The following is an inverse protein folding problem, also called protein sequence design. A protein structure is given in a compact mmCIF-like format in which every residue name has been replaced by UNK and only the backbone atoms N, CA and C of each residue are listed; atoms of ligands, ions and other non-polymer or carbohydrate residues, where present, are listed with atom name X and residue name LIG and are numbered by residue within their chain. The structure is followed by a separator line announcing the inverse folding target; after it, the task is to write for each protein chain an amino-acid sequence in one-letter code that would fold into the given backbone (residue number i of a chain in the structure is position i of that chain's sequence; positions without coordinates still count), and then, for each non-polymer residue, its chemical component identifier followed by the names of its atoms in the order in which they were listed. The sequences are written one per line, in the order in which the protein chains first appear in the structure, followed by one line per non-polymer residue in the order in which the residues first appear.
data_IF_889093924735
#
_entry.id   IF_889093924735
#
_cell.length_a   1.000
_cell.length_b   1.000
_cell.length_c   1.000
_cell.angle_alpha   90.00
_cell.angle_beta   90.00
_cell.angle_gamma   90.00
#
_symmetry.space_group_name_H-M   'P 1'
#
loop_
_entity.id
_entity.type
_entity.pdbx_description
1 polymer ?
#
# COMPACT_ATOMS: atom_id res chain seq x y z
N UNK A 1 -0.28 -8.61 22.10
CA UNK A 1 -0.68 -9.47 23.02
C UNK A 1 0.46 -8.68 24.43
N UNK A 2 1.67 -8.36 23.78
CA UNK A 2 2.72 -7.70 24.72
C UNK A 2 1.84 -6.43 25.90
N UNK A 3 1.39 -5.40 24.93
CA UNK A 3 0.67 -4.15 25.46
C UNK A 3 -0.17 -4.27 26.19
N UNK A 4 -1.35 -5.81 26.21
CA UNK A 4 -2.00 -5.88 26.84
C UNK A 4 -1.39 -6.78 28.24
N UNK A 5 -0.41 -7.19 28.37
CA UNK A 5 0.45 -8.05 29.31
C UNK A 5 0.80 -6.61 30.29
N UNK A 6 1.24 -5.77 29.20
CA UNK A 6 1.77 -4.60 30.45
C UNK A 6 0.72 -3.58 30.89
N UNK A 7 -0.58 -3.40 30.33
CA UNK A 7 -1.17 -1.94 30.46
C UNK A 7 -2.55 -3.16 31.17
N UNK A 8 -2.81 -4.26 31.26
CA UNK A 8 -3.89 -4.97 32.19
C UNK A 8 -4.80 -4.94 30.63
N UNK A 9 -5.87 -5.68 31.16
CA UNK A 9 -7.36 -6.32 30.34
C UNK A 9 -8.53 -5.19 30.22
N UNK A 10 -8.04 -4.02 30.63
CA UNK A 10 -8.92 -2.84 30.27
C UNK A 10 -8.47 -2.32 29.06
N UNK A 11 -7.09 -2.45 28.66
CA UNK A 11 -7.17 -1.82 27.22
C UNK A 11 -7.15 -2.60 25.98
N UNK A 12 -8.80 -2.29 24.97
CA UNK A 12 -9.15 -2.45 24.02
C UNK A 12 -7.86 -2.43 23.08
N UNK A 13 -7.84 -3.86 22.25
CA UNK A 13 -6.85 -3.78 20.96
C UNK A 13 -8.24 -3.81 19.66
N UNK A 14 -7.86 -2.98 18.85
CA UNK A 14 -8.90 -2.35 17.72
C UNK A 14 -8.28 -2.48 16.70
N UNK A 15 -8.60 -3.46 15.72
CA UNK A 15 -8.07 -3.10 13.77
C UNK A 15 -8.61 -4.25 13.28
N UNK A 16 -8.44 -4.24 11.88
CA UNK A 16 -8.28 -5.10 11.04
C UNK A 16 -7.81 -6.34 10.82
N UNK A 17 -7.99 -7.68 10.91
CA UNK A 17 -7.52 -8.82 10.86
C UNK A 17 -6.92 -9.11 9.11
N UNK A 18 -5.23 -9.60 8.58
CA UNK A 18 -5.22 -9.83 8.10
C UNK A 18 -5.50 -11.35 7.70
N UNK A 19 -6.50 -11.16 6.11
CA UNK A 19 -6.95 -12.64 5.90
C UNK A 19 -6.03 -13.69 4.42
N UNK A 20 -5.03 -12.88 4.31
CA UNK A 20 -4.03 -13.22 3.26
C UNK A 20 -3.15 -14.02 3.99
N UNK A 21 -3.06 -15.38 2.88
CA UNK A 21 -2.44 -16.12 3.35
C UNK A 21 -1.00 -15.82 3.07
N UNK A 22 0.12 -16.51 3.86
CA UNK A 22 1.60 -15.92 3.91
C UNK A 22 2.37 -15.84 5.45
N UNK A 23 3.59 -16.24 5.13
CA UNK A 23 4.33 -16.72 6.03
C UNK A 23 5.01 -15.31 7.01
N UNK A 24 4.52 -14.39 6.42
CA UNK A 24 4.96 -12.97 7.35
C UNK A 24 4.24 -12.20 8.18
N UNK A 25 2.96 -13.04 8.67
CA UNK A 25 2.23 -12.07 9.80
C UNK A 25 1.76 -12.75 10.69
N UNK A 26 1.13 -11.94 11.70
CA UNK A 26 1.33 -12.61 13.12
C UNK A 26 -0.49 -13.06 12.77
N UNK A 27 -0.31 -14.52 12.41
CA UNK A 27 -1.42 -14.99 11.82
C UNK A 27 -2.40 -15.44 13.69
N UNK A 28 -1.81 -15.08 14.70
CA UNK A 28 -2.64 -15.02 16.13
C UNK A 28 -2.72 -13.53 16.48
N UNK A 29 -3.17 -12.82 15.77
CA UNK A 29 -3.61 -11.34 15.71
C UNK A 29 -4.84 -11.66 16.21
N UNK A 30 -5.49 -11.52 17.57
CA UNK A 30 -6.81 -11.56 17.81
C UNK A 30 -7.77 -10.27 18.27
N UNK A 31 -8.19 -9.25 17.52
CA UNK A 31 -8.48 -7.55 18.28
C UNK A 31 -9.82 -7.98 19.30
N UNK A 32 -9.76 -7.13 20.18
CA UNK A 32 -11.35 -7.01 20.51
C UNK A 32 -12.37 -7.00 20.14
N UNK A 33 -11.99 -6.14 19.12
CA UNK A 33 -12.89 -5.51 17.96
C UNK A 33 -12.39 -5.19 16.89
N UNK A 34 -12.98 -5.77 15.08
CA UNK A 34 -12.88 -5.19 14.31
C UNK A 34 -13.57 -3.98 13.85
N UNK A 35 -12.54 -3.58 13.16
CA UNK A 35 -12.64 -1.75 12.81
C UNK A 35 -13.02 -1.78 11.27
N UNK A 36 -13.92 -1.11 10.95
CA UNK A 36 -13.90 -1.68 9.65
C UNK A 36 -14.09 -0.25 8.54
N UNK A 37 -13.74 -0.23 7.42
CA UNK A 37 -13.75 1.26 6.53
C UNK A 37 -15.12 1.66 7.20
N UNK A 38 -14.88 3.75 7.54
CA UNK A 38 -15.63 4.39 7.62
C UNK A 38 -16.35 4.34 9.13
N UNK A 39 -16.03 3.31 10.26
CA UNK A 39 -16.12 3.21 11.57
C UNK A 39 -15.24 4.18 12.49
N UNK A 40 -15.96 4.99 13.23
CA UNK A 40 -15.44 6.11 13.69
C UNK A 40 -14.82 5.97 15.68
N UNK A 41 -13.66 6.34 15.86
CA UNK A 41 -13.33 5.85 17.30
C UNK A 41 -13.47 7.37 17.63
N UNK A 42 -14.61 8.09 19.01
CA UNK A 42 -14.62 9.31 19.34
C UNK A 42 -14.84 9.13 20.76
N UNK A 43 -14.69 10.32 21.51
CA UNK A 43 -15.16 10.42 23.08
C UNK A 43 -15.42 12.11 22.58
N UNK A 44 -15.97 12.72 21.86
CA UNK A 44 -16.48 14.51 22.12
C UNK A 44 -15.49 15.19 21.83
N UNK A 45 -14.17 14.45 21.84
CA UNK A 45 -12.91 15.55 21.84
C UNK A 45 -12.23 15.91 20.65
N UNK A 46 -12.68 14.44 19.91
CA UNK A 46 -11.81 14.07 18.88
C UNK A 46 -13.01 12.85 18.00
N UNK A 47 -12.71 12.80 16.29
CA UNK A 47 -13.31 11.71 16.00
C UNK A 47 -12.24 11.25 15.18
N UNK A 48 -11.37 9.70 14.71
CA UNK A 48 -10.67 8.99 14.71
C UNK A 48 -11.54 8.00 13.81
N UNK A 49 -12.10 8.53 12.18
CA UNK A 49 -12.42 7.45 11.54
C UNK A 49 -11.25 6.42 10.70
N UNK A 50 -11.88 5.53 10.26
CA UNK A 50 -10.87 4.34 9.92
C UNK A 50 -11.81 4.62 8.73
N UNK A 51 -10.17 4.60 7.57
CA UNK A 51 -10.13 4.12 6.27
C UNK A 51 -9.51 2.97 5.76
N UNK A 52 -9.98 1.90 5.20
CA UNK A 52 -9.41 0.83 4.85
C UNK A 52 -8.99 1.01 3.70
N UNK A 53 -7.37 0.92 3.43
CA UNK A 53 -6.85 1.21 2.18
C UNK A 53 -5.54 0.35 1.94
N UNK A 54 -6.04 -1.10 1.65
CA UNK A 54 -5.61 -1.93 1.19
C UNK A 54 -4.15 -1.73 -0.13
N UNK A 55 -3.43 -2.66 0.01
CA UNK A 55 -2.23 -2.30 -1.33
C UNK A 55 -0.61 -2.88 -0.43
N UNK A 56 -0.56 -1.90 0.29
CA UNK A 56 0.55 -2.35 0.91
C UNK A 56 0.46 -3.58 1.52
N UNK A 57 -0.71 -3.70 2.33
CA UNK A 57 -1.04 -5.00 3.00
C UNK A 57 -2.40 -4.74 2.84
N UNK A 58 -3.37 -5.98 3.21
CA UNK A 58 -4.81 -6.18 2.69
C UNK A 58 -5.76 -5.82 3.64
N UNK A 59 -4.73 -5.72 5.12
CA UNK A 59 -6.07 -5.06 6.23
C UNK A 59 -5.13 -3.83 6.54
N UNK A 60 -4.78 -2.84 5.91
CA UNK A 60 -3.99 -1.87 5.93
C UNK A 60 -5.40 -0.49 6.18
N UNK A 61 -5.09 -0.25 7.28
CA UNK A 61 -5.94 1.09 8.09
C UNK A 61 -5.17 3.18 7.98
N UNK A 62 -5.74 3.54 7.16
CA UNK A 62 -5.47 5.18 7.65
C UNK A 62 -6.41 5.94 8.75
N UNK A 63 -6.11 6.06 9.46
CA UNK A 63 -6.90 7.24 10.09
C UNK A 63 -7.49 8.74 10.08
N UNK A 64 -8.36 9.29 9.74
CA UNK A 64 -8.45 10.49 9.53
C UNK A 64 -8.99 11.23 10.50
N UNK A 65 -8.02 12.09 11.50
CA UNK A 65 -8.41 12.99 12.13
C UNK A 65 -9.67 13.98 11.53
N UNK A 66 -10.62 14.00 11.86
CA UNK A 66 -11.98 15.11 11.09
C UNK A 66 -11.50 16.16 11.63
N UNK A 67 -11.66 16.66 13.02
CA UNK A 67 -11.20 18.09 13.47
C UNK A 67 -10.29 18.69 12.86
N UNK A 68 -9.16 17.87 12.52
CA UNK A 68 -8.08 18.51 11.78
C UNK A 68 -7.62 18.40 10.52
N UNK A 69 -8.21 17.82 10.01
CA UNK A 69 -8.31 17.31 8.39
C UNK A 69 -7.10 16.66 8.26
N UNK A 70 -6.29 15.89 8.93
CA UNK A 70 -5.02 15.25 9.03
C UNK A 70 -5.32 13.82 8.98
N UNK A 71 -4.50 13.24 8.51
CA UNK A 71 -4.21 11.58 7.32
C UNK A 71 -3.36 10.99 8.92
N UNK A 72 -3.47 10.11 9.55
CA UNK A 72 -2.49 9.15 9.75
C UNK A 72 -2.44 7.90 8.63
N UNK A 73 -1.28 7.87 7.91
CA UNK A 73 -1.51 7.28 6.59
C UNK A 73 -0.64 6.15 6.87
N UNK A 74 -0.36 5.86 8.09
CA UNK A 74 0.81 4.69 8.45
C UNK A 74 1.84 4.33 7.24
N UNK A 75 1.80 2.97 6.78
CA UNK A 75 2.68 2.85 6.05
C UNK A 75 2.11 2.67 4.22
N UNK A 76 0.96 3.39 4.43
CA UNK A 76 0.32 4.11 3.02
C UNK A 76 1.03 5.14 1.93
N UNK A 77 1.28 5.93 2.88
CA UNK A 77 1.82 6.74 2.12
C UNK A 77 2.94 7.57 3.34
N UNK A 78 4.09 7.70 2.64
CA UNK A 78 5.83 8.23 3.12
C UNK A 78 6.18 9.54 2.60
N UNK A 79 6.87 10.44 3.82
CA UNK A 79 7.50 11.56 2.67
C UNK A 79 8.81 11.02 2.58
N UNK A 80 8.84 11.66 1.30
CA UNK A 80 10.88 10.82 0.70
C UNK A 80 10.91 10.33 -0.08
N UNK A 81 9.79 8.85 -0.02
CA UNK A 81 9.89 7.55 -1.07
C UNK A 81 8.42 7.21 -1.03
N UNK A 82 8.48 6.02 -1.62
CA UNK A 82 7.23 4.87 -1.62
C UNK A 82 7.77 3.79 -1.19
N UNK A 83 6.13 3.33 -0.66
CA UNK A 83 6.09 1.92 0.10
C UNK A 83 6.39 0.90 -0.99
N UNK A 84 6.53 -0.24 -0.78
CA UNK A 84 7.11 -1.36 -0.88
C UNK A 84 5.48 -2.04 -1.71
N UNK A 85 5.36 -2.72 -2.22
CA UNK A 85 3.73 -3.35 -2.75
C UNK A 85 3.99 -4.94 -3.02
N UNK A 86 4.15 -6.03 -2.24
CA UNK A 86 4.88 -7.19 -1.86
C UNK A 86 3.52 -8.21 -2.03
N UNK A 87 3.21 -8.74 -3.11
CA UNK A 87 2.23 -10.07 -3.24
C UNK A 87 2.66 -10.89 -2.55
N UNK A 88 1.52 -11.77 -1.73
CA UNK A 88 0.34 -11.77 -1.90
C UNK A 88 -0.37 -11.00 -1.11
N UNK A 89 -0.37 -10.55 -0.43
CA UNK A 89 -0.77 -9.57 0.70
C UNK A 89 -1.31 -7.92 0.21
N UNK A 90 0.30 -7.52 -0.48
CA UNK A 90 0.16 -6.15 -1.35
C UNK A 90 -0.45 -6.36 -2.94
N UNK A 91 -1.27 -5.83 -2.81
CA UNK A 91 -2.04 -5.44 -4.36
C UNK A 91 -1.60 -3.64 -4.91
N UNK A 92 -1.40 -4.10 -6.24
CA UNK A 92 -1.01 -2.26 -7.13
C UNK A 92 -2.44 -2.08 -6.84
N UNK A 93 -3.53 -3.02 -7.48
CA UNK A 93 -4.93 -2.02 -8.30
C UNK A 93 -5.49 -1.63 -6.75
N UNK A 94 -5.31 -2.06 -5.19
CA UNK A 94 -5.93 -1.89 -4.27
C UNK A 94 -5.20 -0.72 -3.73
N UNK A 95 -3.89 -0.35 -4.13
CA UNK A 95 -3.03 0.60 -3.73
C UNK A 95 -3.67 1.94 -3.98
N UNK A 96 -4.05 1.29 -5.84
CA UNK A 96 -4.23 3.02 -6.64
C UNK A 96 -5.87 2.97 -6.29
N UNK A 97 -6.69 2.26 -5.87
CA UNK A 97 -7.93 2.31 -5.86
C UNK A 97 -7.87 3.13 -4.43
N UNK A 98 -7.14 2.74 -3.24
CA UNK A 98 -7.28 3.33 -2.30
C UNK A 98 -6.40 4.72 -1.92
N UNK A 99 -5.62 5.17 -2.94
CA UNK A 99 -4.89 6.52 -3.02
C UNK A 99 -6.01 7.08 -3.50
N UNK A 100 -6.86 7.08 -4.81
CA UNK A 100 -7.51 7.47 -5.29
C UNK A 100 -8.79 7.75 -4.29
N UNK A 101 -9.93 7.09 -3.52
CA UNK A 101 -10.13 6.65 -2.45
C UNK A 101 -9.90 7.97 -1.46
N UNK A 102 -8.82 8.27 -1.09
CA UNK A 102 -8.14 9.51 -0.14
C UNK A 102 -8.16 10.60 -0.49
N UNK A 103 -8.82 11.11 -1.74
CA UNK A 103 -8.53 12.05 -2.48
C UNK A 103 -10.32 12.53 -2.39
N UNK A 104 -11.46 11.67 -1.91
CA UNK A 104 -12.63 11.94 -1.37
C UNK A 104 -12.87 12.48 -0.51
N UNK A 105 -11.55 12.39 0.83
CA UNK A 105 -11.79 12.91 1.63
C UNK A 105 -11.33 14.26 1.77
N UNK A 106 -11.57 15.07 2.99
CA UNK A 106 -10.67 16.47 3.06
C UNK A 106 -9.86 16.26 3.56
N UNK A 107 -8.78 15.97 3.30
CA UNK A 107 -7.46 15.64 4.46
C UNK A 107 -6.32 16.99 3.56
N UNK A 108 -5.67 18.03 4.15
CA UNK A 108 -5.23 18.90 4.59
C UNK A 108 -3.95 18.61 4.68
N UNK A 109 -3.05 17.47 5.87
CA UNK A 109 -2.07 16.89 5.70
C UNK A 109 -1.71 15.56 6.11
N UNK A 110 -1.12 14.98 5.95
CA UNK A 110 -0.72 13.92 5.79
C UNK A 110 0.30 13.08 7.43
N UNK A 111 0.09 12.48 8.36
CA UNK A 111 1.25 12.16 9.11
C UNK A 111 1.58 11.11 9.19
N UNK A 112 2.37 10.50 7.87
CA UNK A 112 2.84 9.24 7.93
C UNK A 112 3.56 8.17 8.85
N UNK A 113 4.08 7.12 8.92
CA UNK A 113 5.00 6.36 9.73
C UNK A 113 6.34 6.26 9.80
N UNK A 114 6.92 7.24 8.68
CA UNK A 114 8.12 7.53 8.21
C UNK A 114 8.62 9.03 7.40
N UNK A 115 9.24 9.64 7.99
CA UNK A 115 9.55 11.35 7.28
C UNK A 115 8.62 12.18 8.20
N UNK A 116 8.74 13.45 7.64
CA UNK A 116 8.12 14.45 8.10
C UNK A 116 6.54 14.77 7.97
N UNK A 117 5.74 15.33 8.54
CA UNK A 117 4.35 15.89 8.25
C UNK A 117 4.35 16.17 6.86
N UNK A 118 3.51 15.69 5.89
CA UNK A 118 3.43 16.29 4.71
C UNK A 118 1.97 17.56 4.55
N UNK A 119 2.04 18.47 4.03
CA UNK A 119 1.17 19.60 4.03
C UNK A 119 0.32 19.89 3.51
N UNK A 120 0.71 19.37 1.96
CA UNK A 120 -0.56 19.44 0.85
C UNK A 120 -0.65 17.43 0.43
N UNK A 121 -1.83 17.67 1.15
CA UNK A 121 -2.21 16.22 1.13
C UNK A 121 -2.50 15.69 -0.43
N UNK A 122 -3.14 16.58 -1.15
CA UNK A 122 -3.78 16.14 -2.11
C UNK A 122 -2.62 16.07 -3.60
N UNK A 123 -1.79 16.90 -3.09
CA UNK A 123 -0.18 17.41 -4.41
C UNK A 123 0.15 15.84 -4.10
N UNK A 124 0.72 15.16 -2.63
CA UNK A 124 1.43 13.89 -2.32
C UNK A 124 0.29 12.93 -2.87
N UNK A 125 -0.97 12.58 -2.44
CA UNK A 125 -1.53 11.48 -3.28
C UNK A 125 -1.41 11.34 -4.60
N UNK A 126 -1.29 12.56 -5.56
CA UNK A 126 -1.48 12.32 -6.71
C UNK A 126 -0.32 12.14 -7.29
N UNK A 127 0.63 12.98 -7.41
CA UNK A 127 2.34 12.54 -7.50
C UNK A 127 2.64 11.31 -6.81
N UNK A 128 1.91 10.31 -5.61
CA UNK A 128 2.22 9.11 -5.48
C UNK A 128 1.60 8.26 -6.55
N UNK A 129 0.36 8.46 -7.37
CA UNK A 129 -0.39 7.79 -8.09
C UNK A 129 0.36 7.73 -9.24
N UNK A 130 0.69 9.06 -9.93
CA UNK A 130 1.43 9.21 -11.11
C UNK A 130 2.58 8.52 -10.78
N UNK A 131 3.12 8.45 -10.22
CA UNK A 131 4.61 7.86 -9.52
C UNK A 131 4.42 6.22 -10.30
N UNK A 132 3.66 5.26 -9.78
CA UNK A 132 2.89 4.31 -10.27
C UNK A 132 2.99 3.91 -11.42
N UNK A 133 1.69 5.29 -12.09
CA UNK A 133 1.24 4.64 -13.09
C UNK A 133 2.38 5.06 -14.42
N UNK A 134 3.83 5.70 -14.14
CA UNK A 134 4.44 5.83 -15.05
C UNK A 134 5.37 4.64 -14.45
N UNK A 135 5.78 4.07 -13.25
CA UNK A 135 6.18 2.97 -13.50
C UNK A 135 5.54 1.96 -14.30
N UNK A 136 3.77 1.54 -14.22
CA UNK A 136 3.31 0.90 -15.11
C UNK A 136 3.77 1.00 -16.51
N UNK A 137 3.96 2.24 -16.95
CA UNK A 137 4.24 2.83 -18.08
C UNK A 137 5.39 2.26 -18.74
N UNK A 138 6.67 2.35 -17.67
CA UNK A 138 8.34 1.77 -18.13
C UNK A 138 7.96 -0.31 -18.15
N UNK A 139 6.82 -0.70 -17.22
CA UNK A 139 6.62 -2.58 -17.49
C UNK A 139 6.46 -2.98 -18.37
N UNK A 140 5.30 -1.97 -19.15
CA UNK A 140 4.65 -1.95 -20.39
C UNK A 140 6.21 -1.88 -21.45
N UNK A 141 6.39 -0.96 -21.45
CA UNK A 141 7.76 -0.41 -22.33
C UNK A 141 8.53 -1.85 -22.24
N UNK A 142 9.31 -2.32 -21.18
CA UNK A 142 10.09 -3.39 -20.92
C UNK A 142 9.41 -4.57 -21.27
N UNK A 143 8.37 -4.83 -21.38
CA UNK A 143 7.56 -6.05 -22.17
C UNK A 143 7.43 -5.96 -23.64
N UNK A 144 7.11 -5.10 -24.32
CA UNK A 144 7.54 -4.94 -25.49
C UNK A 144 9.00 -5.10 -26.11
N UNK A 145 9.74 -4.85 -25.81
CA UNK A 145 11.28 -4.90 -25.97
C UNK A 145 11.69 -6.47 -25.72
N UNK A 146 11.32 -7.15 -24.50
CA UNK A 146 12.21 -8.05 -23.96
C UNK A 146 11.16 -9.15 -23.32
N UNK A 147 9.67 -8.93 -23.67
CA UNK A 147 9.10 -10.19 -24.06
C UNK A 147 9.19 -11.63 -25.08
N UNK A 148 8.87 -13.19 -24.80
CA UNK A 148 8.65 -13.29 -23.01
C UNK A 148 10.14 -13.53 -22.39
N UNK A 149 10.09 -12.92 -21.21
CA UNK A 149 10.91 -12.44 -20.03
C UNK A 149 11.03 -13.11 -19.04
N UNK A 150 11.80 -13.38 -18.19
CA UNK A 150 11.92 -13.59 -16.31
C UNK A 150 11.25 -12.30 -15.85
N UNK A 151 10.77 -12.02 -15.00
CA UNK A 151 10.83 -10.58 -13.26
C UNK A 151 11.96 -10.56 -13.39
N UNK A 152 12.75 -11.28 -13.34
CA UNK A 152 14.34 -10.66 -13.26
C UNK A 152 14.69 -10.00 -14.09
N UNK A 153 15.07 -10.10 -15.19
CA UNK A 153 14.95 -9.57 -16.86
C UNK A 153 14.76 -8.30 -16.88
N UNK A 154 13.66 -7.82 -16.13
CA UNK A 154 12.71 -6.92 -16.39
C UNK A 154 13.06 -5.78 -15.15
N UNK A 155 13.20 -6.45 -14.02
CA UNK A 155 13.75 -5.18 -12.93
C UNK A 155 14.58 -4.08 -13.12
N UNK A 156 16.20 -4.46 -13.67
CA UNK A 156 16.84 -3.65 -13.77
C UNK A 156 16.47 -2.46 -15.19
N UNK A 157 15.82 -2.69 -16.20
CA UNK A 157 14.93 -1.93 -17.23
C UNK A 157 13.86 -0.88 -16.38
N UNK A 158 13.28 -1.58 -15.74
CA UNK A 158 11.77 -0.66 -15.01
C UNK A 158 12.24 0.03 -13.79
N UNK A 159 13.37 -0.26 -13.06
CA UNK A 159 14.00 0.20 -11.98
C UNK A 159 15.88 0.66 -12.23
N UNK A 160 15.32 1.50 -13.15
CA UNK A 160 16.70 1.72 -13.83
C UNK A 160 17.02 3.21 -13.49
N UNK A 161 16.44 3.74 -12.50
CA UNK A 161 16.21 4.77 -11.30
C UNK A 161 17.00 4.68 -9.90
N UNK A 162 16.81 3.27 -9.56
CA UNK A 162 17.10 2.49 -8.45
C UNK A 162 18.50 2.10 -8.36
N UNK A 163 19.09 2.15 -7.26
CA UNK A 163 20.72 1.25 -6.95
C UNK A 163 20.25 -0.13 -7.03
N UNK A 164 21.42 -0.65 -7.49
CA UNK A 164 21.29 -2.63 -7.73
C UNK A 164 20.64 -3.16 -6.98
N UNK A 165 21.44 -2.31 -5.26
CA UNK A 165 21.62 -3.68 -4.21
C UNK A 165 19.79 -3.48 -3.69
N UNK A 166 19.01 -2.20 -4.08
CA UNK A 166 17.70 -2.23 -4.32
C UNK A 166 16.57 -2.91 -4.90
N UNK A 167 17.41 -3.88 -5.80
CA UNK A 167 16.30 -4.43 -6.68
C UNK A 167 15.69 -5.43 -5.99
N UNK A 168 16.29 -6.71 -5.00
CA UNK A 168 15.23 -7.93 -4.56
C UNK A 168 14.10 -7.08 -4.29
N UNK A 169 13.96 -6.01 -3.25
CA UNK A 169 12.70 -5.13 -2.94
C UNK A 169 11.90 -4.26 -3.63
N UNK A 170 12.39 -3.91 -5.03
CA UNK A 170 11.76 -3.39 -6.11
C UNK A 170 11.04 -4.50 -6.93
N UNK A 171 12.06 -5.71 -6.88
CA UNK A 171 11.09 -6.63 -8.05
C UNK A 171 9.56 -7.00 -7.15
N UNK A 172 9.41 -6.53 -5.75
CA UNK A 172 7.91 -7.22 -5.25
C UNK A 172 6.78 -6.16 -6.02
N UNK A 173 7.39 -4.74 -5.92
CA UNK A 173 6.51 -3.69 -6.62
C UNK A 173 6.23 -4.02 -8.23
N UNK A 174 7.37 -4.91 -9.15
CA UNK A 174 7.19 -5.06 -9.94
C UNK A 174 6.48 -6.07 -10.49
N UNK A 175 6.59 -7.06 -9.56
CA UNK A 175 5.30 -8.13 -9.74
C UNK A 175 4.14 -7.69 -9.59
N UNK A 176 4.11 -6.53 -8.21
CA UNK A 176 2.75 -6.51 -7.96
C UNK A 176 1.89 -5.45 -9.48
N UNK A 177 2.86 -4.96 -9.95
CA UNK A 177 2.64 -4.37 -11.64
C UNK A 177 1.73 -5.04 -12.31
N UNK A 178 3.16 -6.42 -12.70
CA UNK A 178 2.60 -7.71 -13.72
C UNK A 178 1.28 -8.31 -13.24
N UNK A 179 0.83 -8.45 -12.28
CA UNK A 179 -0.47 -9.14 -11.71
C UNK A 179 -1.72 -8.25 -12.11
N UNK A 180 -1.52 -7.03 -11.82
CA UNK A 180 -2.37 -5.77 -11.92
C UNK A 180 -2.24 -5.74 -13.32
N UNK A 181 -1.29 -5.80 -14.48
CA UNK A 181 -1.58 -6.01 -15.81
C UNK A 181 -2.38 -6.89 -16.22
N UNK A 182 -2.36 -8.28 -15.72
CA UNK A 182 -2.47 -9.39 -15.93
C UNK A 182 -4.14 -9.47 -15.46
N UNK A 183 -4.27 -9.04 -14.49
CA UNK A 183 -6.12 -8.57 -14.54
C UNK A 183 -6.68 -7.71 -15.51
N UNK A 184 -5.63 -6.52 -15.51
CA UNK A 184 -6.46 -5.91 -16.97
C UNK A 184 -6.20 -6.41 -18.09
N UNK A 185 -5.63 -7.92 -18.46
CA UNK A 185 -5.77 -8.31 -19.83
C UNK A 185 -4.51 -8.15 -20.66
N UNK A 186 -3.49 -6.97 -19.86
CA UNK A 186 -2.26 -6.10 -20.73
C UNK A 186 -1.11 -7.07 -20.92
N UNK A 187 -0.78 -8.01 -19.76
CA UNK A 187 0.15 -9.03 -19.35
C UNK A 187 -0.07 -9.76 -19.37
N UNK A 188 0.30 -11.14 -20.20
CA UNK A 188 0.48 -12.79 -19.57
C UNK A 188 1.44 -13.38 -19.27
N UNK A 189 1.66 -13.93 -18.09
CA UNK A 189 2.42 -14.87 -17.94
C UNK A 189 2.30 -16.70 -17.95
N UNK A 190 3.20 -16.88 -18.60
CA UNK A 190 2.96 -18.86 -19.18
C UNK A 190 4.48 -19.08 -18.33
N UNK A 191 4.79 -20.10 -18.09
CA UNK A 191 5.86 -20.75 -17.81
C UNK A 191 6.82 -19.86 -16.54
N UNK A 192 6.44 -19.40 -16.02
CA UNK A 192 7.18 -17.93 -15.18
C UNK A 192 7.98 -17.04 -15.85
N UNK A 193 7.43 -16.66 -17.14
CA UNK A 193 7.51 -15.72 -18.31
C UNK A 193 6.49 -14.82 -18.14
N UNK A 194 6.82 -13.48 -19.06
CA UNK A 194 5.84 -12.26 -19.00
C UNK A 194 6.24 -12.06 -20.48
N UNK A 195 4.90 -11.33 -20.90
CA UNK A 195 4.59 -11.01 -21.98
C UNK A 195 3.60 -10.33 -21.96
N UNK A 196 3.10 -9.22 -23.08
CA UNK A 196 2.11 -8.83 -23.46
C UNK A 196 0.70 -10.00 -23.41
N UNK A 197 -0.52 -9.52 -23.28
CA UNK A 197 -1.67 -10.46 -23.99
C UNK A 197 -2.40 -10.24 -25.16
#
# INVERSE_FOLDING_TARGET
RLIKERLGSQVQVIGMVNKSEGFSFDQQFEPNAILEHGQAISNGSFTLRAIHTPGHASNHLCFFLEEESLLFSGDHLMDGSTVVIAPPDGNMADYLDSLSLLLEYPIDCIAPAHGNLITDAQAEIEKTINHRLGRESKVLAALVSEAPCLLADLVPLVYDDVPAFMHPIAQQSLLAHLIKLKSDKRAAETEGRWGLS
#
